data_IF_030958030893
#
_entry.id   IF_030958030893
#
_cell.length_a   1.000
_cell.length_b   1.000
_cell.length_c   1.000
_cell.angle_alpha   90.00
_cell.angle_beta   90.00
_cell.angle_gamma   90.00
#
_symmetry.space_group_name_H-M   'P 1'
#
loop_
_entity.id
_entity.type
_entity.pdbx_description
1 polymer ?
#
# COMPACT_ATOMS: atom_id res chain seq x y z
N UNK A 1 0.85 -15.35 -15.39
CA UNK A 1 1.36 -14.82 -13.81
C UNK A 1 0.64 -14.97 -13.24
N UNK A 2 0.41 -15.21 -11.92
CA UNK A 2 -0.59 -14.42 -10.99
C UNK A 2 0.08 -12.78 -10.50
N UNK A 3 -0.58 -12.09 -10.62
CA UNK A 3 -0.48 -10.54 -10.05
C UNK A 3 -0.50 -10.60 -9.03
N UNK A 4 0.69 -10.72 -8.61
CA UNK A 4 1.29 -10.21 -6.80
C UNK A 4 0.67 -8.79 -7.03
N UNK A 5 0.93 -8.24 -7.39
CA UNK A 5 0.18 -6.98 -7.15
C UNK A 5 -1.40 -6.86 -6.35
N UNK A 6 -2.27 -8.40 -6.83
CA UNK A 6 -3.40 -8.06 -6.80
C UNK A 6 -3.70 -8.30 -5.35
N UNK A 7 -2.89 -9.81 -5.01
CA UNK A 7 -2.78 -10.05 -3.61
C UNK A 7 -2.17 -9.37 -2.78
N UNK A 8 -1.35 -8.26 -3.05
CA UNK A 8 -0.78 -7.49 -2.13
C UNK A 8 -1.66 -5.76 -1.57
N UNK A 9 -2.47 -5.81 -2.78
CA UNK A 9 -3.35 -4.69 -2.70
C UNK A 9 -4.81 -5.44 -2.15
N UNK A 10 -5.45 -6.50 -2.14
CA UNK A 10 -6.53 -7.19 -0.97
C UNK A 10 -6.14 -7.07 0.18
N UNK A 11 -4.79 -7.54 0.44
CA UNK A 11 -4.07 -7.89 2.06
C UNK A 11 -3.99 -6.02 2.77
N UNK A 12 -3.61 -5.24 1.85
CA UNK A 12 -3.41 -4.13 2.41
C UNK A 12 -4.16 -3.08 2.52
N UNK A 13 -5.82 -3.58 1.56
CA UNK A 13 -6.88 -2.53 1.44
C UNK A 13 -7.59 -3.65 3.05
N UNK A 14 -7.78 -4.52 3.23
CA UNK A 14 -7.72 -5.47 4.20
C UNK A 14 -7.69 -5.14 5.24
N UNK A 15 -6.26 -4.50 5.62
CA UNK A 15 -5.58 -4.23 6.64
C UNK A 15 -6.42 -2.24 7.01
N UNK A 16 -6.20 -1.78 6.00
CA UNK A 16 -6.72 -0.39 5.90
C UNK A 16 -7.94 -0.82 6.34
N UNK A 17 -8.88 -1.56 6.42
CA UNK A 17 -10.67 -1.21 6.71
C UNK A 17 -10.47 -2.13 8.07
N UNK A 18 -9.28 -2.46 8.42
CA UNK A 18 -9.35 -2.91 10.21
C UNK A 18 -9.33 -1.43 10.92
N UNK A 19 -8.60 -0.74 10.24
CA UNK A 19 -7.90 0.50 11.35
C UNK A 19 -9.36 1.44 11.36
N UNK A 20 -9.40 2.31 12.86
CA UNK A 20 -10.58 3.21 12.51
C UNK A 20 -10.24 4.09 11.43
N UNK A 21 -11.75 4.68 11.97
CA UNK A 21 -12.41 5.64 10.47
C UNK A 21 -11.48 7.04 10.35
N UNK A 22 -10.84 6.94 9.62
CA UNK A 22 -10.35 8.50 8.93
C UNK A 22 -10.20 8.88 7.69
N UNK A 23 -10.53 10.24 7.76
CA UNK A 23 -10.33 10.62 6.38
C UNK A 23 -8.79 10.20 5.42
N UNK A 24 -8.05 10.07 6.34
CA UNK A 24 -6.27 9.58 5.77
C UNK A 24 -6.36 8.03 5.15
N UNK A 25 -6.88 7.06 5.79
CA UNK A 25 -7.53 5.78 6.07
C UNK A 25 -8.16 6.05 4.26
N UNK A 26 -9.17 6.67 4.23
CA UNK A 26 -9.93 6.54 3.50
C UNK A 26 -9.39 6.99 2.03
N UNK A 27 -8.49 8.19 2.01
CA UNK A 27 -7.85 8.31 0.66
C UNK A 27 -6.41 7.47 0.51
N UNK A 28 -5.80 6.93 1.21
CA UNK A 28 -4.92 5.90 1.31
C UNK A 28 -5.71 4.49 0.60
N UNK A 29 -7.26 4.12 1.16
CA UNK A 29 -8.04 2.97 0.44
C UNK A 29 -8.04 3.46 -1.57
N UNK A 30 -8.32 4.56 -1.73
CA UNK A 30 -8.97 5.04 -3.15
C UNK A 30 -7.73 5.21 -3.55
N UNK A 31 -6.25 5.86 -2.86
CA UNK A 31 -5.02 5.66 -3.76
C UNK A 31 -4.64 4.30 -4.20
N UNK A 32 -4.86 3.02 -3.21
CA UNK A 32 -4.75 1.79 -3.36
C UNK A 32 -5.72 1.17 -4.93
N UNK A 33 -6.65 1.60 -4.40
CA UNK A 33 -7.90 1.56 -5.52
C UNK A 33 -6.79 1.27 -6.79
N UNK A 34 -6.69 2.72 -6.84
CA UNK A 34 -5.60 3.45 -8.33
C UNK A 34 -4.76 3.20 -8.60
N UNK A 35 -4.09 2.75 -7.77
CA UNK A 35 -2.64 2.48 -8.10
C UNK A 35 -2.27 1.58 -8.90
N UNK A 36 -0.93 2.55 -9.33
CA UNK A 36 0.02 1.98 -10.57
C UNK A 36 1.10 1.94 -10.40
N UNK A 37 1.94 0.67 -10.57
CA UNK A 37 3.38 0.81 -10.33
C UNK A 37 4.45 1.53 -9.88
N UNK A 38 4.38 2.77 -11.27
CA UNK A 38 4.75 3.95 -11.24
C UNK A 38 4.59 4.89 -9.83
N UNK A 39 3.57 4.57 -9.37
CA UNK A 39 2.99 5.68 -7.78
C UNK A 39 3.28 4.49 -6.79
N UNK A 40 3.74 3.28 -6.86
CA UNK A 40 3.94 2.73 -5.50
C UNK A 40 5.05 3.56 -4.35
N UNK A 41 5.99 4.40 -4.67
CA UNK A 41 6.97 4.70 -4.21
C UNK A 41 5.92 5.81 -3.42
N UNK A 42 5.12 6.56 -3.92
CA UNK A 42 4.49 8.16 -3.55
C UNK A 42 3.23 6.86 -2.55
N UNK A 43 2.52 5.80 -2.48
CA UNK A 43 1.96 5.36 -1.74
C UNK A 43 2.45 5.03 -0.40
N UNK A 44 3.78 4.30 -0.39
CA UNK A 44 4.22 3.91 0.31
C UNK A 44 4.80 5.21 1.30
N UNK A 45 5.01 6.33 0.88
CA UNK A 45 5.20 7.18 1.96
C UNK A 45 3.75 7.98 2.59
N UNK A 46 3.29 8.08 1.56
CA UNK A 46 1.91 8.30 2.50
C UNK A 46 1.56 7.37 3.39
N UNK A 47 1.47 5.84 3.55
CA UNK A 47 1.43 4.93 4.28
C UNK A 47 2.40 5.23 5.71
N UNK A 48 3.43 5.50 5.35
CA UNK A 48 4.15 5.39 6.56
C UNK A 48 4.28 6.93 7.24
N UNK A 49 3.68 7.87 6.40
CA UNK A 49 2.74 9.44 7.19
C UNK A 49 1.75 9.01 7.93
N UNK A 50 1.21 8.03 7.63
CA UNK A 50 -0.08 7.35 8.62
C UNK A 50 0.29 6.73 9.74
N UNK A 51 1.06 6.00 9.37
CA UNK A 51 1.57 5.04 10.24
C UNK A 51 2.18 6.05 11.55
N UNK A 52 2.98 7.20 11.13
CA UNK A 52 3.62 7.72 12.31
C UNK A 52 2.68 8.92 12.65
N UNK A 53 1.48 9.28 12.05
CA UNK A 53 0.12 9.66 12.79
C UNK A 53 -0.70 8.88 13.26
N UNK A 54 -1.06 8.09 13.14
CA UNK A 54 -2.15 7.18 13.50
C UNK A 54 -1.60 6.65 15.15
N UNK A 55 -0.47 6.58 15.48
CA UNK A 55 -0.14 5.68 16.15
C UNK A 55 -0.11 4.09 15.94
N UNK A 56 -0.67 3.59 14.97
CA UNK A 56 -0.72 2.81 14.22
C UNK A 56 0.76 1.62 13.82
N UNK A 57 0.80 0.50 14.13
CA UNK A 57 1.63 -0.20 13.56
C UNK A 57 1.44 -1.06 12.28
N UNK A 58 2.19 -0.84 10.82
CA UNK A 58 1.92 -1.11 9.63
C UNK A 58 2.61 -3.09 9.48
N UNK A 59 2.17 -3.80 9.86
CA UNK A 59 2.63 -4.94 9.71
C UNK A 59 3.86 -5.30 8.32
N UNK A 60 5.38 -5.77 9.51
CA UNK A 60 6.25 -5.77 8.27
C UNK A 60 6.11 -6.48 6.62
N UNK A 61 5.11 -7.75 7.09
CA UNK A 61 4.70 -8.19 5.69
C UNK A 61 4.08 -7.99 4.88
N UNK A 62 3.12 -6.71 5.03
CA UNK A 62 2.57 -5.75 3.96
C UNK A 62 3.63 -4.80 3.80
N UNK A 63 4.57 -4.16 3.73
CA UNK A 63 5.49 -3.94 3.50
C UNK A 63 6.67 -4.29 2.19
N UNK A 64 6.18 -4.05 0.82
CA UNK A 64 7.28 -4.65 -0.20
C UNK A 64 8.84 -4.22 0.70
N UNK A 65 9.71 -5.40 0.41
CA UNK A 65 10.58 -5.09 -0.36
C UNK A 65 11.23 -4.07 -0.86
N UNK A 66 12.48 -3.64 -1.14
CA UNK A 66 13.37 -3.25 -2.23
C UNK A 66 13.29 -3.70 -3.57
N UNK A 67 13.89 -4.97 -3.61
CA UNK A 67 13.92 -6.40 -4.59
C UNK A 67 12.33 -6.23 -5.74
N UNK A 68 11.36 -6.52 -4.87
CA UNK A 68 9.60 -6.04 -4.84
C UNK A 68 9.46 -4.83 -5.39
N UNK A 69 9.45 -3.84 -4.81
CA UNK A 69 9.05 -2.18 -5.80
C UNK A 69 10.01 -2.27 -7.12
N UNK A 70 11.14 -3.01 -7.19
CA UNK A 70 11.92 -2.72 -8.79
C UNK A 70 11.20 -3.42 -9.90
N UNK A 71 11.30 -4.79 -8.61
CA UNK A 71 10.26 -5.88 -9.48
C UNK A 71 8.73 -4.97 -10.11
N UNK A 72 8.44 -5.16 -9.63
CA UNK A 72 6.64 -3.77 -9.52
C UNK A 72 6.71 -3.13 -10.36
N UNK A 73 7.74 -2.11 -10.45
CA UNK A 73 7.74 -1.07 -11.12
C UNK A 73 8.19 -1.25 -12.60
N UNK A 74 8.97 -2.40 -12.64
CA UNK A 74 9.31 -3.13 -13.96
C UNK A 74 8.65 -3.75 -15.21
N UNK A 75 7.36 -4.25 -14.09
CA UNK A 75 6.15 -4.98 -15.17
C UNK A 75 5.06 -4.10 -14.93
N UNK A 76 4.78 -3.24 -14.65
CA UNK A 76 3.60 -2.29 -14.91
C UNK A 76 3.78 -1.35 -15.77
N UNK A 77 4.48 -1.14 -16.64
CA UNK A 77 4.39 -0.74 -18.13
C UNK A 77 3.05 -1.43 -19.01
#
# INVERSE_FOLDING_TARGET
>A
MRDFSSTWKAQMMAYLVRQPPSKERDSLKDQLERLRSRWLTSFLADLGRYESASDTKIPAELIPSQEEIEMWSREGE
#
